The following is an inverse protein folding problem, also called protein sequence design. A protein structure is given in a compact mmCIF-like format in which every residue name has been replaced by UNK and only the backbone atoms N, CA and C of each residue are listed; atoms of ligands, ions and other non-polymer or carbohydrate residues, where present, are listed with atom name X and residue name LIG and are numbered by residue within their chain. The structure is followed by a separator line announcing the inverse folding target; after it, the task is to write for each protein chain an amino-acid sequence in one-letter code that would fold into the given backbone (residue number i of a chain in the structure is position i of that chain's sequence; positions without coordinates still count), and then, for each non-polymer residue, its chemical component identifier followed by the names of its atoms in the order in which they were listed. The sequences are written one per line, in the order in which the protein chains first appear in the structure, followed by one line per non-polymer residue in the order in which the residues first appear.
data_IF_039114699763
#
_entry.id   IF_039114699763
#
_cell.length_a   1.000
_cell.length_b   1.000
_cell.length_c   1.000
_cell.angle_alpha   90.00
_cell.angle_beta   90.00
_cell.angle_gamma   90.00
#
_symmetry.space_group_name_H-M   'P 1'
#
loop_
_entity.id
_entity.type
_entity.pdbx_description
1 polymer ?
#
# COMPACT_ATOMS: atom_id res chain seq x y z
N UNK A 1 -20.20 21.55 36.31
CA UNK A 1 -20.16 20.89 34.91
C UNK A 1 -18.79 20.44 34.34
N UNK A 2 -17.97 19.07 34.33
CA UNK A 2 -16.94 18.93 33.71
C UNK A 2 -16.48 19.42 32.29
N UNK A 3 -15.82 19.56 31.59
CA UNK A 3 -16.19 20.10 30.09
C UNK A 3 -14.98 18.52 29.98
N UNK A 4 -15.12 17.61 29.14
CA UNK A 4 -14.80 16.57 28.56
C UNK A 4 -13.69 17.15 27.60
N UNK A 5 -12.77 17.15 28.19
CA UNK A 5 -11.09 17.48 27.74
C UNK A 5 -11.17 16.33 25.87
N UNK A 6 -11.65 16.99 25.01
CA UNK A 6 -10.87 16.41 23.61
C UNK A 6 -9.54 15.82 23.62
N UNK A 7 -9.45 14.53 23.63
CA UNK A 7 -7.99 14.08 24.02
C UNK A 7 -7.60 14.66 22.38
N UNK A 8 -6.34 15.82 22.02
CA UNK A 8 -6.32 16.13 20.71
C UNK A 8 -5.18 15.76 19.97
N UNK A 9 -5.02 13.90 20.00
CA UNK A 9 -4.18 13.15 19.35
C UNK A 9 -4.51 12.03 18.47
N UNK A 10 -5.92 12.31 18.51
CA UNK A 10 -6.71 11.63 17.20
C UNK A 10 -6.26 12.02 15.48
N UNK A 11 -5.28 10.91 14.87
CA UNK A 11 -5.39 11.34 13.66
C UNK A 11 -6.01 11.45 12.30
N UNK A 12 -6.06 12.38 11.91
CA UNK A 12 -6.90 12.68 10.05
C UNK A 12 -7.75 11.29 10.21
N UNK A 13 -7.25 10.36 9.92
CA UNK A 13 -8.18 9.58 9.28
C UNK A 13 -9.08 9.10 10.42
N UNK A 14 -8.68 8.86 11.88
CA UNK A 14 -9.66 8.67 12.89
C UNK A 14 -10.90 9.69 13.04
N UNK A 15 -10.50 11.17 12.71
CA UNK A 15 -11.41 12.25 12.84
C UNK A 15 -12.23 11.74 11.64
N UNK A 16 -11.71 11.44 10.61
CA UNK A 16 -12.94 10.82 9.50
C UNK A 16 -13.67 10.01 9.75
N UNK A 17 -13.64 8.79 10.76
CA UNK A 17 -14.39 8.24 11.39
C UNK A 17 -13.94 6.70 11.00
N UNK A 18 -12.86 6.69 10.54
CA UNK A 18 -11.73 5.28 9.95
C UNK A 18 -11.24 5.07 11.43
N UNK A 19 -12.11 4.14 12.24
CA UNK A 19 -11.57 3.48 13.29
C UNK A 19 -10.90 1.96 12.72
N UNK A 20 -9.86 1.75 12.96
CA UNK A 20 -9.11 0.51 12.54
C UNK A 20 -9.86 -0.63 13.72
N UNK A 21 -10.40 -1.63 13.32
CA UNK A 21 -10.92 -2.34 14.11
C UNK A 21 -9.51 -3.75 13.94
N UNK A 22 -8.69 -3.42 13.15
CA UNK A 22 -7.23 -4.68 13.64
C UNK A 22 -6.44 -4.30 14.20
N UNK A 23 -6.09 -2.72 14.95
CA UNK A 23 -4.96 -2.30 15.75
C UNK A 23 -4.72 -3.41 16.67
N UNK A 24 -5.33 -4.48 17.02
CA UNK A 24 -4.89 -5.70 18.06
C UNK A 24 -5.33 -6.68 18.10
N UNK A 25 -5.57 -7.03 16.87
CA UNK A 25 -5.53 -8.81 16.23
C UNK A 25 -4.62 -9.42 16.29
N UNK A 26 -4.37 -10.74 16.84
CA UNK A 26 -3.28 -11.53 16.16
C UNK A 26 -3.14 -11.90 14.79
N UNK A 27 -4.23 -11.65 13.96
CA UNK A 27 -4.52 -12.50 12.53
C UNK A 27 -3.79 -11.40 11.95
N UNK A 28 -4.18 -10.03 12.03
CA UNK A 28 -2.90 -8.67 11.47
C UNK A 28 -1.87 -8.99 11.75
N UNK A 29 -1.01 -9.20 12.82
CA UNK A 29 0.03 -8.78 12.82
C UNK A 29 0.79 -10.05 11.84
N UNK A 30 0.01 -11.77 12.22
CA UNK A 30 -0.11 -12.57 11.11
C UNK A 30 0.23 -12.38 9.53
N UNK A 31 -0.60 -11.24 9.10
CA UNK A 31 -0.35 -10.93 7.85
C UNK A 31 0.15 -10.25 7.45
N UNK A 32 1.07 -8.99 8.30
CA UNK A 32 1.63 -8.48 8.42
C UNK A 32 3.42 -8.72 8.36
N UNK A 33 3.68 -9.72 8.90
CA UNK A 33 4.53 -10.86 9.35
C UNK A 33 4.53 -11.66 7.44
N UNK A 34 3.77 -11.88 7.12
CA UNK A 34 3.78 -12.68 5.93
C UNK A 34 4.02 -11.67 4.87
N UNK A 35 3.26 -10.56 5.16
CA UNK A 35 3.62 -9.75 3.93
C UNK A 35 4.87 -8.59 3.90
N UNK A 36 5.90 -8.80 4.66
CA UNK A 36 7.09 -8.84 5.03
C UNK A 36 8.12 -10.06 4.35
N UNK A 37 7.54 -10.95 4.58
CA UNK A 37 8.66 -12.36 4.21
C UNK A 37 7.98 -12.37 2.59
N UNK A 38 6.89 -12.00 1.95
CA UNK A 38 6.51 -12.24 0.59
C UNK A 38 6.63 -10.94 -0.34
N UNK A 39 7.22 -10.12 0.10
CA UNK A 39 7.32 -8.87 -0.28
C UNK A 39 7.46 -8.58 -1.80
N UNK A 40 8.30 -9.65 -1.69
CA UNK A 40 9.19 -9.85 -3.20
C UNK A 40 8.23 -10.11 -4.33
N UNK A 41 7.27 -11.34 -3.98
CA UNK A 41 6.56 -12.07 -4.62
C UNK A 41 4.94 -10.68 -4.71
N UNK A 42 5.06 -10.04 -4.10
CA UNK A 42 3.97 -9.07 -3.25
C UNK A 42 4.50 -7.51 -4.59
N UNK A 43 5.99 -7.86 -4.59
CA UNK A 43 6.27 -6.53 -5.14
C UNK A 43 6.04 -6.92 -7.29
N UNK A 44 5.98 -7.71 -7.31
CA UNK A 44 6.54 -9.29 -8.72
C UNK A 44 5.00 -8.86 -8.91
N UNK A 45 4.05 -9.21 -8.47
CA UNK A 45 2.71 -9.63 -8.33
C UNK A 45 1.65 -7.76 -9.23
N UNK A 46 2.67 -7.23 -8.82
CA UNK A 46 2.07 -5.85 -8.98
C UNK A 46 2.63 -4.94 -10.10
N UNK A 47 3.75 -5.81 -11.24
CA UNK A 47 4.04 -5.40 -11.99
C UNK A 47 4.07 -6.45 -13.41
N UNK A 48 2.92 -7.24 -13.46
CA UNK A 48 2.29 -8.50 -14.07
C UNK A 48 3.01 -8.20 -15.77
N UNK A 49 2.54 -7.10 -16.68
CA UNK A 49 2.64 -6.70 -17.88
C UNK A 49 3.39 -5.78 -17.81
N UNK A 50 4.55 -6.24 -17.82
CA UNK A 50 5.83 -5.64 -18.97
C UNK A 50 6.88 -7.30 -19.55
N UNK A 51 6.04 -7.95 -20.52
CA UNK A 51 6.74 -8.46 -21.57
C UNK A 51 8.24 -9.00 -21.78
N UNK A 52 8.38 -9.74 -21.06
CA UNK A 52 9.99 -11.03 -21.27
C UNK A 52 11.29 -10.46 -20.69
N UNK A 53 11.29 -9.03 -20.45
CA UNK A 53 12.12 -8.20 -19.93
C UNK A 53 12.19 -7.94 -18.76
N UNK A 54 11.12 -7.75 -18.06
CA UNK A 54 10.93 -7.62 -16.33
C UNK A 54 10.94 -9.34 -15.33
N UNK A 55 12.04 -9.43 -15.80
CA UNK A 55 12.55 -10.81 -15.09
C UNK A 55 12.56 -10.04 -13.69
N UNK A 56 12.96 -11.04 -12.78
CA UNK A 56 13.22 -10.38 -10.94
C UNK A 56 14.57 -9.84 -11.00
N UNK A 57 15.39 -9.88 -11.65
CA UNK A 57 16.57 -9.20 -11.84
C UNK A 57 17.00 -7.47 -11.60
N UNK A 58 15.92 -6.90 -12.21
CA UNK A 58 15.91 -5.17 -12.39
C UNK A 58 15.03 -4.64 -11.17
N UNK A 59 14.14 -5.18 -10.65
CA UNK A 59 13.72 -4.24 -8.95
C UNK A 59 14.40 -4.74 -7.57
N UNK A 60 14.74 -3.90 -7.40
CA UNK A 60 15.65 -4.49 -5.65
C UNK A 60 14.70 -3.63 -4.84
N UNK A 61 13.95 -4.18 -4.10
CA UNK A 61 13.84 -4.01 -2.28
C UNK A 61 14.82 -2.97 -1.59
N UNK A 62 15.05 -2.10 -1.60
CA UNK A 62 15.85 -1.11 -1.00
C UNK A 62 15.76 -0.94 0.75
N UNK A 63 13.90 -1.23 0.82
CA UNK A 63 13.83 -0.36 2.21
C UNK A 63 12.45 -0.99 2.35
N UNK A 64 12.24 -1.77 3.80
CA UNK A 64 10.88 -1.71 4.29
C UNK A 64 10.58 -1.15 5.24
N UNK A 65 9.58 -0.39 5.57
CA UNK A 65 9.06 0.43 6.84
C UNK A 65 7.79 -0.17 7.52
N UNK A 66 7.56 -0.32 8.79
CA UNK A 66 6.39 -0.80 9.12
C UNK A 66 5.82 0.25 10.00
N UNK A 67 4.54 0.72 9.80
CA UNK A 67 3.39 1.55 10.51
C UNK A 67 3.88 2.79 9.71
N UNK A 68 4.62 3.13 8.48
CA UNK A 68 4.78 4.41 8.14
C UNK A 68 4.06 5.52 8.26
N UNK A 69 4.26 6.61 8.68
CA UNK A 69 3.62 7.55 8.92
C UNK A 69 3.16 8.59 7.96
N UNK A 70 2.22 8.54 7.43
CA UNK A 70 1.77 9.40 6.76
C UNK A 70 1.07 10.81 7.45
N UNK A 71 2.48 12.43 6.87
CA UNK A 71 2.33 13.30 7.46
C UNK A 71 1.92 14.31 6.91
N UNK A 72 1.08 14.88 6.81
CA UNK A 72 0.57 16.34 5.89
C UNK A 72 1.68 17.07 5.49
N UNK A 73 1.41 18.24 4.67
CA UNK A 73 2.57 18.92 4.65
C UNK A 73 2.60 20.42 5.61
N UNK A 74 1.61 20.04 6.95
CA UNK A 74 1.69 21.26 7.83
C UNK A 74 1.78 20.18 8.98
N UNK A 75 2.15 19.12 9.07
CA UNK A 75 3.10 17.82 10.09
C UNK A 75 1.99 17.18 10.51
N UNK A 76 0.74 17.31 10.22
CA UNK A 76 -0.60 16.34 11.15
C UNK A 76 -0.13 15.12 10.68
N UNK A 77 0.23 14.24 11.65
CA UNK A 77 -0.04 12.31 11.15
C UNK A 77 -1.97 12.78 10.52
N UNK A 78 -1.79 12.11 9.16
CA UNK A 78 -3.08 11.42 8.76
C UNK A 78 -3.24 10.16 9.48
N UNK A 79 -2.42 9.03 8.80
CA UNK A 79 -3.01 7.80 8.90
C UNK A 79 -1.13 7.41 9.24
N UNK A 80 -1.37 6.00 9.24
CA UNK A 80 -0.32 4.53 9.25
C UNK A 80 -0.30 4.07 7.84
N UNK A 81 0.54 3.47 7.52
CA UNK A 81 0.97 2.11 6.61
C UNK A 81 1.14 1.55 7.20
N UNK A 82 0.67 0.08 7.05
CA UNK A 82 1.05 -1.10 7.73
C UNK A 82 2.36 -1.64 7.71
N UNK A 83 2.40 -1.62 6.02
CA UNK A 83 3.81 -1.98 5.51
C UNK A 83 4.37 -0.63 3.91
N UNK A 84 5.41 0.06 4.20
CA UNK A 84 6.14 0.76 3.12
C UNK A 84 7.22 0.01 2.60
N UNK A 85 7.00 -0.39 1.37
CA UNK A 85 8.48 -0.77 0.30
C UNK A 85 9.04 0.31 -0.55
N UNK A 86 10.41 0.51 -0.56
CA UNK A 86 11.03 1.30 -1.28
C UNK A 86 11.64 0.25 -2.16
N UNK A 87 11.44 0.40 -3.49
CA UNK A 87 12.24 -0.52 -4.47
C UNK A 87 12.84 0.64 -5.64
N UNK A 88 13.80 0.06 -6.00
CA UNK A 88 14.87 0.89 -7.33
C UNK A 88 14.84 0.00 -8.43
N UNK A 89 14.73 0.30 -9.63
CA UNK A 89 15.23 0.02 -10.85
C UNK A 89 16.78 -0.39 -10.61
N UNK A 90 17.46 -1.31 -11.33
CA UNK A 90 18.49 -1.39 -11.53
C UNK A 90 18.96 -1.27 -12.89
N UNK A 91 18.56 -0.77 -13.58
CA UNK A 91 18.96 -1.08 -15.18
C UNK A 91 18.50 0.32 -15.99
N UNK A 92 19.43 0.93 -16.96
CA UNK A 92 19.17 1.78 -17.44
C UNK A 92 19.08 1.47 -19.28
N UNK A 93 19.18 0.15 -19.26
CA UNK A 93 19.43 -0.01 -20.19
C UNK A 93 17.05 -0.35 -21.25
N UNK A 94 16.25 -0.59 -20.41
CA UNK A 94 15.18 -0.18 -19.99
C UNK A 94 14.33 0.31 -19.76
N UNK A 95 15.12 2.02 -20.00
CA UNK A 95 14.50 3.37 -19.65
C UNK A 95 13.20 3.52 -20.46
N UNK A 96 12.41 2.61 -21.49
CA UNK A 96 11.23 3.10 -21.77
C UNK A 96 9.62 2.46 -21.00
N UNK A 97 10.03 1.38 -19.64
CA UNK A 97 8.97 0.92 -19.34
C UNK A 97 8.65 1.74 -17.79
N UNK A 98 7.08 2.02 -18.30
CA UNK A 98 6.24 2.89 -17.23
C UNK A 98 5.51 2.04 -16.41
N UNK A 99 5.51 1.07 -15.61
CA UNK A 99 4.77 0.26 -15.59
C UNK A 99 3.77 1.76 -14.19
N UNK A 100 2.58 1.33 -14.70
CA UNK A 100 1.47 2.25 -13.72
C UNK A 100 0.63 0.88 -13.19
N UNK A 101 0.32 1.99 -11.57
CA UNK A 101 -0.54 0.99 -11.01
C UNK A 101 -1.65 2.49 -10.18
N UNK A 102 -3.00 2.51 -10.13
CA UNK A 102 -3.52 2.86 -9.99
C UNK A 102 -3.13 4.36 -11.01
N UNK A 103 -2.82 4.19 -12.10
CA UNK A 103 -2.54 5.52 -13.30
C UNK A 103 -1.47 6.36 -12.17
N UNK A 104 -0.51 5.68 -11.59
CA UNK A 104 1.01 6.40 -11.07
C UNK A 104 1.45 5.62 -11.91
N UNK A 105 2.93 6.27 -12.36
CA UNK A 105 3.94 5.54 -12.83
C UNK A 105 4.86 5.24 -11.42
N UNK A 106 4.90 3.95 -11.22
CA UNK A 106 5.36 3.20 -10.09
C UNK A 106 7.11 2.84 -10.37
N UNK A 107 7.46 3.00 -11.09
CA UNK A 107 8.68 2.43 -11.91
C UNK A 107 9.11 4.37 -11.69
N UNK A 108 10.45 4.22 -11.33
CA UNK A 108 11.01 5.26 -11.53
C UNK A 108 11.22 5.69 -13.17
N UNK A 109 11.57 6.87 -13.82
CA UNK A 109 11.82 7.33 -15.03
C UNK A 109 13.30 6.97 -15.03
N UNK A 110 14.18 6.35 -16.38
CA UNK A 110 15.48 6.36 -16.47
C UNK A 110 16.03 7.73 -16.09
N UNK A 111 15.41 8.71 -16.62
CA UNK A 111 16.42 9.80 -16.02
C UNK A 111 16.07 10.62 -14.89
N UNK A 112 15.28 10.00 -14.05
CA UNK A 112 15.41 10.09 -12.77
C UNK A 112 15.84 8.34 -11.25
N UNK A 113 17.43 8.77 -11.16
CA UNK A 113 17.37 7.75 -10.02
C UNK A 113 16.65 7.43 -8.63
N UNK A 114 15.46 7.61 -9.05
CA UNK A 114 14.57 7.78 -7.98
C UNK A 114 14.43 6.22 -7.41
N UNK A 115 13.99 6.42 -5.73
CA UNK A 115 13.57 5.50 -5.63
C UNK A 115 11.91 5.05 -5.72
N UNK A 116 11.09 4.09 -6.06
CA UNK A 116 9.47 4.30 -5.99
C UNK A 116 8.89 3.50 -4.82
N UNK A 117 7.79 3.37 -4.64
CA UNK A 117 7.05 3.54 -3.68
C UNK A 117 5.72 2.27 -3.54
N UNK A 118 5.69 1.65 -2.70
CA UNK A 118 4.51 0.84 -2.60
C UNK A 118 3.95 0.38 -1.13
N UNK A 119 2.82 1.16 -1.03
CA UNK A 119 1.96 0.76 0.34
C UNK A 119 1.28 -0.22 0.35
N UNK A 120 1.56 -0.95 1.27
CA UNK A 120 0.89 -2.13 1.60
C UNK A 120 -0.48 -1.92 2.75
N UNK A 121 -1.72 -2.14 2.53
CA UNK A 121 -2.35 -1.78 3.77
C UNK A 121 -2.79 -3.01 4.30
N UNK A 122 -3.09 -3.85 5.17
CA UNK A 122 -3.23 -4.77 5.86
C UNK A 122 -4.46 -5.03 6.46
N UNK A 123 -5.37 -6.00 6.07
CA UNK A 123 -6.80 -6.15 6.71
C UNK A 123 -7.10 -7.06 6.93
N UNK A 124 -7.52 -7.61 8.04
CA UNK A 124 -7.81 -8.94 8.79
C UNK A 124 -9.15 -9.24 8.02
N UNK A 125 -9.82 -8.36 7.76
CA UNK A 125 -11.47 -8.61 6.97
C UNK A 125 -11.37 -7.31 6.47
N UNK A 126 -11.28 -7.31 5.28
CA UNK A 126 -11.99 -6.19 4.57
C UNK A 126 -13.27 -5.48 4.86
N UNK A 127 -13.10 -3.92 5.04
CA UNK A 127 -13.94 -3.08 5.68
C UNK A 127 -15.39 -3.17 4.16
N UNK A 128 -16.30 -2.09 4.10
CA UNK A 128 -16.96 -2.09 3.03
C UNK A 128 -15.69 -1.36 1.80
N UNK A 129 -16.39 -2.04 0.78
CA UNK A 129 -16.04 -0.76 -0.30
C UNK A 129 -15.58 0.83 -0.41
N UNK A 130 -16.78 1.22 0.63
CA UNK A 130 -16.68 2.39 0.15
C UNK A 130 -15.65 3.04 1.14
N UNK A 131 -15.57 2.82 2.52
CA UNK A 131 -14.39 2.77 3.23
C UNK A 131 -12.91 2.29 2.95
N UNK A 132 -12.93 0.91 2.50
CA UNK A 132 -11.56 0.99 2.00
C UNK A 132 -10.66 1.80 0.75
N UNK A 133 -12.13 2.20 -0.05
CA UNK A 133 -11.45 3.43 -1.24
C UNK A 133 -11.51 4.48 -0.73
N UNK A 134 -12.29 5.22 0.08
CA UNK A 134 -11.78 6.26 0.89
C UNK A 134 -10.72 6.67 1.52
N UNK A 135 -10.22 5.83 2.59
CA UNK A 135 -8.98 5.52 3.01
C UNK A 135 -7.82 5.44 2.14
N UNK A 136 -7.84 4.67 0.95
CA UNK A 136 -6.73 4.79 -0.02
C UNK A 136 -6.39 5.76 -0.74
N UNK A 137 -7.74 6.54 -0.99
CA UNK A 137 -7.82 7.88 -1.67
C UNK A 137 -7.07 9.02 -1.24
N UNK A 138 -7.46 9.11 0.57
CA UNK A 138 -7.03 9.88 1.11
C UNK A 138 -5.55 9.85 1.66
N UNK A 139 -5.05 8.77 1.80
CA UNK A 139 -3.55 8.30 1.89
C UNK A 139 -2.67 8.93 0.61
N UNK A 140 -3.55 8.17 -0.96
CA UNK A 140 -2.89 8.82 -1.87
C UNK A 140 -2.64 10.38 -1.64
N UNK A 141 -3.33 11.44 -1.07
CA UNK A 141 -3.38 12.62 -1.44
C UNK A 141 -1.97 13.14 -0.81
N UNK A 142 -1.70 12.69 0.52
CA UNK A 142 -0.80 12.96 0.94
C UNK A 142 0.27 12.14 0.56
N UNK A 143 1.03 10.69 0.72
CA UNK A 143 1.81 9.87 0.27
C UNK A 143 1.71 9.55 -1.10
N UNK A 144 2.50 9.65 -2.00
CA UNK A 144 3.28 9.19 -3.84
C UNK A 144 3.48 7.49 -3.29
N UNK A 145 2.49 7.03 -3.32
CA UNK A 145 3.11 5.23 -3.65
C UNK A 145 2.08 4.66 -4.38
N UNK A 146 1.97 3.71 -4.80
CA UNK A 146 0.98 2.32 -5.70
C UNK A 146 0.42 2.27 -4.36
N UNK A 147 -0.60 1.97 -4.44
CA UNK A 147 -1.59 1.32 -3.55
C UNK A 147 -1.65 -0.65 -3.25
N UNK A 148 -1.55 -0.73 -2.43
CA UNK A 148 -2.25 -2.59 -2.69
C UNK A 148 -2.58 -3.18 -1.18
N UNK A 149 -3.83 -3.98 -1.12
CA UNK A 149 -4.36 -3.97 -0.11
C UNK A 149 -3.98 -4.97 -0.37
N UNK A 150 -3.51 -5.91 1.07
CA UNK A 150 -3.55 -7.53 1.49
C UNK A 150 -4.46 -7.63 2.31
N UNK A 151 -4.77 -9.11 2.35
CA UNK A 151 -6.36 -9.59 3.20
C UNK A 151 -6.11 -11.01 2.56
N UNK A 152 -6.75 -11.80 3.67
CA UNK A 152 -7.24 -13.55 3.25
C UNK A 152 -8.43 -13.40 2.95
N UNK A 153 -8.22 -14.13 1.83
CA UNK A 153 -9.58 -14.64 1.12
C UNK A 153 -10.69 -13.29 0.54
N UNK A 154 -10.13 -12.79 -0.06
CA UNK A 154 -10.84 -11.60 -0.84
C UNK A 154 -11.61 -12.36 -1.49
N UNK A 155 -13.10 -11.41 -1.39
CA UNK A 155 -14.70 -11.86 -2.10
C UNK A 155 -14.20 -11.43 -3.75
N UNK A 156 -14.07 -12.20 -4.87
CA UNK A 156 -13.90 -11.95 -6.68
C UNK A 156 -14.76 -10.77 -6.72
N UNK A 157 -15.84 -10.86 -6.10
CA UNK A 157 -16.92 -9.20 -6.33
C UNK A 157 -16.04 -7.96 -6.23
N UNK A 158 -15.58 -8.15 -4.65
CA UNK A 158 -14.55 -6.53 -4.47
C UNK A 158 -13.29 -7.28 -4.96
N UNK A 159 -12.58 -7.66 -5.28
CA UNK A 159 -11.56 -7.23 -6.07
C UNK A 159 -11.17 -6.84 -7.18
N UNK A 160 -12.21 -7.23 -7.57
CA UNK A 160 -12.68 -6.82 -9.52
C UNK A 160 -13.03 -5.61 -9.53
N UNK A 161 -14.09 -4.56 -8.06
CA UNK A 161 -14.72 -3.30 -8.17
C UNK A 161 -13.18 -2.99 -7.65
N UNK A 162 -12.19 -3.43 -6.83
CA UNK A 162 -11.19 -2.32 -6.62
C UNK A 162 -10.38 -2.57 -7.65
N UNK A 163 -10.38 -3.53 -8.03
CA UNK A 163 -9.18 -3.13 -9.63
C UNK A 163 -9.95 -2.46 -10.71
N UNK A 164 -11.22 -2.76 -11.32
CA UNK A 164 -11.58 -1.36 -11.72
C UNK A 164 -11.35 0.05 -11.23
N UNK A 165 -10.81 0.72 -10.07
CA UNK A 165 -10.99 2.16 -9.43
C UNK A 165 -9.08 2.00 -9.38
N UNK A 166 -8.37 1.21 -10.05
CA UNK A 166 -6.94 0.42 -10.36
C UNK A 166 -6.27 0.03 -8.95
N UNK A 167 -6.95 -0.24 -7.84
CA UNK A 167 -6.04 -0.90 -6.45
C UNK A 167 -5.80 -2.26 -6.67
N UNK A 168 -4.47 -2.51 -6.41
CA UNK A 168 -4.60 -4.39 -6.85
C UNK A 168 -4.71 -5.22 -5.17
N UNK A 169 -5.12 -5.64 -5.05
CA UNK A 169 -5.53 -6.15 -4.05
C UNK A 169 -4.90 -8.08 -3.76
N UNK A 170 -3.46 -8.67 -2.90
CA UNK A 170 -3.39 -9.52 -3.13
C UNK A 170 -3.78 -10.49 -1.41
N UNK A 171 -4.13 -11.69 -2.12
CA UNK A 171 -4.37 -12.87 -0.90
C UNK A 171 -3.31 -13.31 -0.17
N UNK A 172 -3.08 -12.74 1.17
CA UNK A 172 -2.41 -13.42 1.88
C UNK A 172 -2.42 -15.43 1.96
N UNK A 173 -3.74 -15.64 1.81
CA UNK A 173 -3.85 -17.11 2.17
C UNK A 173 -3.15 -17.99 0.71
N UNK A 174 -3.08 -17.42 -0.76
CA UNK A 174 -1.97 -17.95 -1.60
C UNK A 174 -0.61 -18.05 -1.10
N UNK A 175 -0.40 -19.07 -1.17
CA UNK A 175 0.97 -19.50 -0.98
C UNK A 175 1.56 -18.95 -2.52
N UNK A 176 2.76 -17.98 -2.54
CA UNK A 176 3.77 -18.01 -2.92
C UNK A 176 4.34 -18.59 -4.32
#
# INVERSE_FOLDING_TARGET
MATKKMNSTATLQQKLGFIDSDLRKPKHDEIMLWADENADAIVQSVFPETEQAFQSHFVKITKKRWEHAVVSRNGFIVGFIDLLIEIKCCDESHSTYKAHLNGRCVLPRPESQGTSRIALEIKSILPTRGEIIRQVRMYQTYERAAYVIVTPNPSPSVVKLLEEQGIKTVDSNRRA
#
